data_IF_885457092661
#
_entry.id   IF_885457092661
#
_cell.length_a   1.000
_cell.length_b   1.000
_cell.length_c   1.000
_cell.angle_alpha   90.00
_cell.angle_beta   90.00
_cell.angle_gamma   90.00
#
_symmetry.space_group_name_H-M   'P 1'
#
loop_
_entity.id
_entity.type
_entity.pdbx_description
1 polymer ?
#
# COMPACT_ATOMS: atom_id res chain seq x y z
N UNK A 1 -4.78 -2.95 -5.82
CA UNK A 1 -4.55 -1.35 -5.72
C UNK A 1 -3.03 -1.84 -4.72
N UNK A 2 -1.45 -0.78 -5.48
CA UNK A 2 -0.88 -1.24 -4.62
C UNK A 2 -0.88 -0.31 -3.35
N UNK A 3 -1.32 0.70 -3.27
CA UNK A 3 -1.25 0.84 -2.49
C UNK A 3 -2.02 1.40 -1.54
N UNK A 4 -3.05 0.64 -1.88
CA UNK A 4 -4.12 0.14 -0.64
C UNK A 4 -4.14 -0.80 0.50
N UNK A 5 -4.35 -0.22 1.53
CA UNK A 5 -3.96 -1.06 2.70
C UNK A 5 -4.89 -2.47 2.68
N UNK A 6 -4.26 -3.69 3.05
CA UNK A 6 -4.47 -5.16 2.35
C UNK A 6 -6.17 -5.30 3.35
N UNK A 7 -6.41 -4.90 4.76
CA UNK A 7 -7.61 -4.95 5.72
C UNK A 7 -8.66 -3.86 4.57
N UNK A 8 -8.52 -3.01 4.06
CA UNK A 8 -8.99 -2.49 3.11
C UNK A 8 -9.64 -3.08 2.09
N UNK A 9 -8.93 -3.90 1.29
CA UNK A 9 -8.80 -4.58 0.22
C UNK A 9 -9.90 -6.10 0.36
N UNK A 10 -9.76 -6.56 1.93
CA UNK A 10 -10.28 -8.16 2.20
C UNK A 10 -11.50 -7.56 2.83
N UNK A 11 -12.37 -6.39 3.15
CA UNK A 11 -13.27 -5.72 4.02
C UNK A 11 -14.54 -6.60 2.61
N UNK A 12 -15.47 -6.92 3.16
CA UNK A 12 -16.65 -7.21 2.05
C UNK A 12 -17.20 -6.48 1.45
N UNK A 13 -17.06 -4.73 1.58
CA UNK A 13 -17.06 -3.66 0.60
C UNK A 13 -15.56 -3.13 0.08
N UNK A 14 -15.11 -3.19 -0.55
CA UNK A 14 -13.53 -2.74 -0.80
C UNK A 14 -13.96 -1.43 -1.10
N UNK A 15 -13.38 0.01 -0.55
CA UNK A 15 -12.99 1.11 -0.62
C UNK A 15 -14.47 1.83 0.09
N UNK A 16 -15.07 1.33 0.78
CA UNK A 16 -16.07 1.89 1.31
C UNK A 16 -15.60 2.76 2.90
N UNK A 17 -14.87 2.36 3.33
CA UNK A 17 -14.12 2.57 5.01
C UNK A 17 -12.76 2.97 5.07
N UNK A 18 -12.47 4.30 5.16
CA UNK A 18 -10.82 4.32 5.06
C UNK A 18 -10.38 4.56 6.64
N UNK A 19 -9.63 4.05 6.88
CA UNK A 19 -8.77 3.99 8.40
C UNK A 19 -7.52 4.57 8.55
N UNK A 20 -7.02 4.82 9.78
CA UNK A 20 -5.74 6.11 10.37
C UNK A 20 -4.75 4.88 9.88
N UNK A 21 -5.03 3.80 9.93
CA UNK A 21 -3.45 2.95 9.79
C UNK A 21 -3.59 2.51 8.31
N UNK A 22 -5.07 2.40 7.66
CA UNK A 22 -4.98 2.12 5.89
C UNK A 22 -3.92 3.62 5.21
N UNK A 23 -4.19 4.60 5.96
CA UNK A 23 -3.40 6.13 5.19
C UNK A 23 -2.04 5.86 5.69
N UNK A 24 -1.84 5.60 6.96
CA UNK A 24 -0.29 5.42 7.09
C UNK A 24 0.22 3.78 6.11
N UNK A 25 -0.42 3.16 6.45
CA UNK A 25 0.28 2.43 5.11
C UNK A 25 0.64 3.04 3.42
N UNK A 26 -0.42 3.80 3.18
CA UNK A 26 -1.07 4.07 1.70
C UNK A 26 0.21 5.16 2.02
N UNK A 27 0.29 5.73 2.67
CA UNK A 27 1.73 7.08 3.20
C UNK A 27 3.11 6.66 2.65
N UNK A 28 3.42 5.23 3.41
CA UNK A 28 4.63 4.73 3.76
C UNK A 28 5.27 4.04 2.34
N UNK A 29 4.42 3.29 1.35
CA UNK A 29 5.05 3.26 0.35
C UNK A 29 4.55 4.23 -0.45
N UNK A 30 4.36 5.68 -0.52
CA UNK A 30 4.28 6.82 -1.35
C UNK A 30 5.45 7.53 -0.97
N UNK A 31 5.94 7.63 0.30
CA UNK A 31 7.24 7.94 0.63
C UNK A 31 8.40 7.45 0.30
N UNK A 32 8.44 5.78 0.15
CA UNK A 32 9.32 4.73 -0.03
C UNK A 32 9.46 5.08 -1.30
N UNK A 33 8.97 5.25 -2.46
CA UNK A 33 8.66 5.66 -3.85
C UNK A 33 9.64 6.96 -4.32
N UNK A 34 8.79 8.16 -3.31
CA UNK A 34 9.83 8.95 -3.37
C UNK A 34 11.10 8.99 -3.21
N UNK A 35 11.48 8.82 -1.55
CA UNK A 35 12.39 8.89 -1.30
C UNK A 35 13.66 7.60 -2.20
N UNK A 36 13.48 6.63 -2.53
CA UNK A 36 14.14 5.92 -3.04
C UNK A 36 13.92 6.32 -4.54
N UNK A 37 12.76 6.83 -5.31
CA UNK A 37 12.85 6.82 -6.79
C UNK A 37 12.79 5.27 -7.66
N UNK A 38 12.09 4.30 -6.78
CA UNK A 38 11.77 3.21 -7.36
C UNK A 38 10.38 3.07 -7.40
N UNK A 39 9.93 1.56 -7.72
CA UNK A 39 8.48 1.26 -7.44
C UNK A 39 7.91 1.20 -6.68
N UNK A 40 6.70 0.73 -6.45
CA UNK A 40 6.21 0.43 -5.64
C UNK A 40 6.92 -0.90 -4.66
N UNK A 41 6.72 -1.11 -2.94
CA UNK A 41 7.53 -2.28 -2.55
C UNK A 41 8.50 -2.26 -3.02
N UNK A 42 9.89 -1.64 -3.65
CA UNK A 42 11.20 -1.68 -4.03
C UNK A 42 11.85 -2.49 -2.89
N UNK A 43 11.91 -1.91 -1.90
CA UNK A 43 12.39 -2.82 -0.40
C UNK A 43 12.11 -4.35 -0.55
N UNK A 44 11.04 -4.69 -1.02
CA UNK A 44 10.36 -6.37 -0.96
C UNK A 44 10.88 -7.04 -2.30
N UNK A 45 11.62 -8.04 -1.78
CA UNK A 45 11.77 -8.83 -2.81
C UNK A 45 10.57 -9.37 -3.35
N UNK A 46 9.92 -9.05 -3.79
CA UNK A 46 8.47 -9.84 -4.11
C UNK A 46 8.60 -9.96 -5.86
N UNK A 47 8.89 -11.17 -5.90
CA UNK A 47 9.22 -11.88 -7.59
C UNK A 47 7.75 -12.50 -7.87
N UNK A 48 7.45 -12.08 -9.04
CA UNK A 48 5.92 -12.31 -9.42
C UNK A 48 5.52 -13.69 -10.02
N UNK A 49 5.80 -14.73 -8.97
CA UNK A 49 5.31 -15.96 -9.18
C UNK A 49 4.58 -16.43 -8.25
#
# INVERSE_FOLDING_TARGET
LLWTAPEHLRAPHPGQFGTREGDVYSFSIVVQEVVLRGPPFFMLHISAD
#
